data_IF_725786773134
#
_entry.id   IF_725786773134
#
_cell.length_a   1.000
_cell.length_b   1.000
_cell.length_c   1.000
_cell.angle_alpha   90.00
_cell.angle_beta   90.00
_cell.angle_gamma   90.00
#
_symmetry.space_group_name_H-M   'P 1'
#
loop_
_entity.id
_entity.type
_entity.pdbx_description
1 polymer ?
#
# COMPACT_ATOMS: atom_id res chain seq x y z
N UNK A 1 -2.36 -21.48 -21.40
CA UNK A 1 -1.20 -21.83 -21.39
C UNK A 1 -1.33 -22.18 -20.33
N UNK A 2 -0.20 -23.39 -20.22
CA UNK A 2 0.00 -23.19 -18.55
C UNK A 2 1.15 -23.13 -17.90
N UNK A 3 1.71 -22.94 -17.06
CA UNK A 3 2.90 -22.22 -16.62
C UNK A 3 4.00 -23.82 -16.52
N UNK A 4 5.55 -23.38 -17.06
CA UNK A 4 6.35 -24.55 -16.79
C UNK A 4 6.63 -25.30 -16.12
N UNK A 5 7.66 -25.71 -15.62
CA UNK A 5 8.17 -26.23 -14.24
C UNK A 5 9.11 -24.93 -13.71
N UNK A 6 10.17 -24.59 -14.62
CA UNK A 6 10.96 -23.82 -14.06
C UNK A 6 10.43 -22.49 -13.88
N UNK A 7 9.05 -22.48 -14.38
CA UNK A 7 8.51 -21.14 -14.31
C UNK A 7 7.94 -21.04 -13.11
N UNK A 8 7.65 -22.02 -12.32
CA UNK A 8 6.45 -22.24 -11.06
C UNK A 8 8.05 -22.19 -9.98
N UNK A 9 8.93 -22.72 -10.44
CA UNK A 9 10.29 -23.21 -9.36
C UNK A 9 10.47 -21.34 -8.63
N UNK A 10 10.82 -20.27 -10.02
CA UNK A 10 11.08 -18.89 -10.06
C UNK A 10 10.15 -18.55 -9.10
N UNK A 11 8.91 -18.54 -9.93
CA UNK A 11 7.85 -17.98 -8.68
C UNK A 11 7.80 -18.37 -7.40
N UNK A 12 8.04 -19.51 -7.14
CA UNK A 12 8.08 -20.00 -5.74
C UNK A 12 9.68 -19.26 -4.90
N UNK A 13 10.23 -19.60 -5.28
CA UNK A 13 11.55 -19.46 -4.93
C UNK A 13 11.49 -17.19 -4.64
N UNK A 14 10.45 -16.75 -5.62
CA UNK A 14 10.67 -15.45 -4.97
C UNK A 14 9.64 -15.04 -4.18
N UNK A 15 8.76 -15.81 -4.04
CA UNK A 15 7.25 -16.17 -3.15
C UNK A 15 8.37 -15.83 -1.55
N UNK A 16 9.24 -17.17 -1.65
CA UNK A 16 10.01 -17.97 -0.35
C UNK A 16 10.85 -16.30 0.10
N UNK A 17 11.33 -15.82 -0.71
CA UNK A 17 12.17 -14.51 -0.11
C UNK A 17 11.36 -13.53 -0.36
N UNK A 18 10.13 -13.42 -0.40
CA UNK A 18 9.37 -12.37 0.13
C UNK A 18 9.04 -12.64 1.50
N UNK A 19 8.68 -14.18 2.04
CA UNK A 19 8.34 -14.78 3.17
C UNK A 19 9.10 -14.22 4.30
N UNK A 20 10.14 -14.77 3.46
CA UNK A 20 11.47 -14.19 4.75
C UNK A 20 11.48 -12.96 4.99
N UNK A 21 11.44 -11.83 4.24
CA UNK A 21 11.36 -10.47 4.48
C UNK A 21 10.42 -10.26 5.02
N UNK A 22 9.39 -10.65 4.72
CA UNK A 22 7.88 -10.49 5.80
C UNK A 22 8.70 -11.10 7.01
N UNK A 23 8.97 -12.12 7.54
CA UNK A 23 9.41 -12.31 8.66
C UNK A 23 10.31 -11.64 9.27
N UNK A 24 11.37 -11.28 8.72
CA UNK A 24 12.03 -10.43 9.88
C UNK A 24 11.73 -8.80 9.35
N UNK A 25 9.95 -8.33 9.09
CA UNK A 25 9.81 -7.10 9.27
C UNK A 25 10.73 -6.18 8.46
N UNK A 26 11.28 -6.79 6.93
CA UNK A 26 11.61 -6.01 6.29
C UNK A 26 10.90 -5.65 4.99
N UNK A 27 10.25 -4.21 5.28
CA UNK A 27 9.01 -3.74 4.30
C UNK A 27 9.55 -3.69 2.53
N UNK A 28 10.76 -3.06 2.67
CA UNK A 28 11.47 -2.51 1.58
C UNK A 28 12.19 -3.34 1.05
N UNK A 29 12.87 -4.50 1.50
CA UNK A 29 13.41 -5.88 0.40
C UNK A 29 11.78 -6.82 0.22
N UNK A 30 10.31 -7.06 0.75
CA UNK A 30 9.43 -7.37 0.59
C UNK A 30 9.31 -6.76 -0.54
N UNK A 31 9.03 -5.22 -0.47
CA UNK A 31 8.63 -4.75 -2.13
C UNK A 31 9.36 -5.00 -3.20
N UNK A 32 10.50 -4.87 -2.84
CA UNK A 32 11.70 -5.13 -4.29
C UNK A 32 11.28 -6.42 -4.92
N UNK A 33 11.18 -7.23 -3.63
CA UNK A 33 10.90 -8.92 -4.39
C UNK A 33 9.56 -8.68 -4.90
N UNK A 34 8.55 -8.36 -4.55
CA UNK A 34 7.11 -8.12 -4.67
C UNK A 34 6.81 -7.79 -6.36
N UNK A 35 7.87 -6.54 -6.68
CA UNK A 35 7.80 -6.29 -8.08
C UNK A 35 8.77 -6.69 -9.14
N UNK A 36 9.42 -7.73 -8.35
CA UNK A 36 9.80 -8.66 -9.14
C UNK A 36 9.04 -9.66 -10.15
N UNK A 37 8.42 -10.43 -8.44
CA UNK A 37 7.47 -11.37 -8.46
C UNK A 37 6.08 -11.16 -9.66
N UNK A 38 5.80 -9.46 -9.56
CA UNK A 38 5.02 -9.09 -10.57
C UNK A 38 5.04 -9.21 -12.00
N UNK A 39 6.45 -8.46 -12.10
CA UNK A 39 7.13 -8.89 -13.10
C UNK A 39 7.22 -10.03 -13.74
N UNK A 40 8.06 -10.79 -13.33
CA UNK A 40 8.04 -12.63 -14.03
C UNK A 40 6.55 -12.89 -14.24
N UNK A 41 5.66 -12.93 -13.38
CA UNK A 41 4.17 -13.19 -13.97
C UNK A 41 3.67 -12.67 -14.98
N UNK A 42 3.82 -11.43 -15.19
CA UNK A 42 3.19 -10.64 -16.73
C UNK A 42 4.13 -11.36 -17.92
N UNK A 43 5.72 -11.27 -17.62
CA UNK A 43 6.24 -11.96 -18.67
C UNK A 43 5.99 -13.50 -18.96
N UNK A 44 6.11 -14.17 -18.14
CA UNK A 44 5.39 -15.38 -18.47
C UNK A 44 3.89 -15.99 -18.86
N UNK A 45 3.30 -14.87 -18.96
CA UNK A 45 2.08 -14.77 -20.06
C UNK A 45 2.16 -15.08 -21.46
N UNK A 46 3.26 -14.07 -21.53
CA UNK A 46 4.20 -15.05 -23.10
C UNK A 46 3.44 -13.26 -23.99
N UNK A 47 2.30 -12.40 -23.13
CA UNK A 47 1.68 -11.83 -23.84
C UNK A 47 2.15 -9.99 -23.52
N UNK A 48 3.77 -9.88 -24.52
CA UNK A 48 3.79 -8.74 -24.84
C UNK A 48 3.62 -7.25 -24.69
N UNK A 49 2.15 -6.85 -24.74
CA UNK A 49 1.34 -5.62 -24.91
C UNK A 49 0.69 -6.08 -23.44
N UNK A 50 0.83 -7.18 -22.90
CA UNK A 50 -0.32 -6.52 -21.59
C UNK A 50 1.17 -6.40 -20.81
N UNK A 51 2.54 -7.28 -20.96
CA UNK A 51 3.78 -6.67 -20.25
C UNK A 51 4.34 -5.47 -20.54
N UNK A 52 4.14 -4.66 -21.76
CA UNK A 52 4.50 -3.29 -21.40
C UNK A 52 3.33 -2.29 -21.10
N UNK A 53 1.91 -2.40 -20.83
CA UNK A 53 1.26 -1.63 -20.38
C UNK A 53 1.21 -2.00 -18.67
N UNK A 54 1.76 -3.27 -18.30
CA UNK A 54 1.86 -3.27 -16.88
C UNK A 54 3.34 -2.57 -16.38
N UNK A 55 4.25 -2.41 -17.23
CA UNK A 55 5.60 -1.76 -16.72
C UNK A 55 5.06 -0.34 -16.96
N UNK A 56 4.71 0.15 -17.90
CA UNK A 56 4.19 1.85 -17.75
C UNK A 56 3.36 2.17 -16.53
N UNK A 57 2.45 1.16 -16.48
CA UNK A 57 1.76 1.78 -15.45
C UNK A 57 2.37 1.90 -13.96
N UNK A 58 3.00 0.50 -13.57
CA UNK A 58 4.10 0.30 -12.56
C UNK A 58 5.10 1.53 -12.36
N UNK A 59 5.89 1.77 -13.59
CA UNK A 59 6.68 3.28 -13.52
C UNK A 59 5.72 4.39 -13.18
N UNK A 60 4.92 4.48 -13.62
CA UNK A 60 3.70 6.15 -13.07
C UNK A 60 3.23 5.64 -11.61
N UNK A 61 3.31 4.74 -10.91
CA UNK A 61 2.51 3.98 -9.77
C UNK A 61 3.68 3.95 -8.84
N UNK A 62 5.20 4.07 -9.74
CA UNK A 62 6.39 3.38 -8.27
C UNK A 62 6.38 4.15 -6.67
N UNK A 63 5.93 5.39 -6.77
CA UNK A 63 6.45 6.10 -5.73
C UNK A 63 5.20 6.03 -4.91
N UNK A 64 3.71 6.20 -5.42
CA UNK A 64 2.59 5.11 -4.30
C UNK A 64 2.58 3.73 -3.79
N UNK A 65 3.23 2.77 -4.88
CA UNK A 65 3.53 1.65 -4.33
C UNK A 65 4.36 1.42 -2.91
N UNK A 66 5.21 2.35 -2.97
CA UNK A 66 6.36 2.01 -2.05
C UNK A 66 5.42 2.86 -0.38
N UNK A 67 4.67 3.48 -0.34
CA UNK A 67 3.77 4.13 0.42
C UNK A 67 3.23 2.91 1.15
N UNK A 68 2.59 2.12 0.03
CA UNK A 68 0.83 1.34 0.14
C UNK A 68 0.82 0.20 1.20
N UNK A 69 2.00 -0.18 1.47
CA UNK A 69 2.26 -1.69 2.50
C UNK A 69 3.21 -1.06 3.73
N UNK A 70 2.98 -0.94 4.83
CA UNK A 70 4.10 -0.61 5.57
C UNK A 70 3.44 -1.24 7.02
N UNK A 71 2.78 -2.00 7.00
CA UNK A 71 2.42 -2.63 8.57
C UNK A 71 2.44 -4.56 8.33
N UNK A 72 3.05 -4.70 9.02
CA UNK A 72 3.49 -6.19 9.09
C UNK A 72 1.69 -6.67 9.11
N UNK A 73 1.03 -6.71 9.23
CA UNK A 73 -0.67 -7.12 8.72
C UNK A 73 -1.12 -7.21 7.54
N UNK A 74 -0.43 -6.07 6.66
CA UNK A 74 -0.54 -5.55 5.37
C UNK A 74 0.26 -6.84 4.40
N UNK A 75 1.63 -6.97 4.84
CA UNK A 75 2.58 -7.83 4.40
C UNK A 75 2.13 -8.91 4.66
N UNK A 76 1.40 -9.52 5.69
CA UNK A 76 0.82 -10.51 5.81
C UNK A 76 -0.43 -11.12 4.95
N UNK A 77 -1.65 -10.35 4.67
CA UNK A 77 -2.43 -10.63 3.85
C UNK A 77 -1.88 -10.29 2.17
N UNK A 78 -0.50 -9.55 1.90
CA UNK A 78 -0.14 -9.42 0.78
C UNK A 78 0.51 -10.79 0.35
N UNK A 79 1.17 -11.71 1.29
CA UNK A 79 1.79 -13.15 1.46
C UNK A 79 0.35 -13.91 0.88
N UNK A 80 -0.94 -14.09 1.74
CA UNK A 80 -1.49 -14.97 1.42
C UNK A 80 -2.15 -14.78 0.37
N UNK A 81 -2.30 -13.75 -0.27
CA UNK A 81 -3.02 -13.53 -2.05
C UNK A 81 -2.33 -14.20 -2.62
N UNK A 82 -0.38 -13.66 -2.37
CA UNK A 82 0.37 -14.23 -3.50
C UNK A 82 0.67 -15.97 -3.69
N UNK A 83 0.51 -16.42 -2.17
CA UNK A 83 0.29 -18.01 -2.02
C UNK A 83 -0.82 -18.10 -3.10
N UNK A 84 -2.47 -17.79 -2.94
CA UNK A 84 -3.25 -18.07 -3.16
C UNK A 84 -3.21 -18.27 -5.35
N UNK A 85 -2.56 -17.21 -5.69
CA UNK A 85 -2.32 -17.31 -6.86
C UNK A 85 -1.25 -17.67 -7.51
N UNK A 86 -0.26 -18.36 -6.93
CA UNK A 86 0.31 -19.29 -6.69
C UNK A 86 0.20 -21.07 -7.15
N UNK A 87 -0.73 -21.22 -5.92
CA UNK A 87 -1.58 -22.53 -6.07
C UNK A 87 -2.27 -22.33 -7.18
N UNK A 88 -2.94 -21.44 -7.49
CA UNK A 88 -4.05 -21.77 -8.83
C UNK A 88 -3.51 -21.98 -9.94
N UNK A 89 -2.27 -21.30 -10.31
CA UNK A 89 -0.91 -21.45 -11.16
C UNK A 89 -0.92 -22.97 -11.27
N UNK A 90 -0.34 -23.47 -9.93
CA UNK A 90 0.35 -24.84 -9.73
C UNK A 90 -0.70 -25.70 -10.18
N UNK A 91 -2.02 -25.59 -9.87
CA UNK A 91 -2.93 -25.94 -10.05
C UNK A 91 -3.36 -26.18 -11.25
N UNK A 92 -2.74 -25.45 -12.11
CA UNK A 92 -3.29 -25.10 -13.84
C UNK A 92 -5.01 -24.90 -13.99
N UNK A 93 -5.48 -23.80 -12.85
CA UNK A 93 -6.54 -23.15 -12.74
C UNK A 93 -6.70 -22.04 -13.09
N UNK A 94 -6.93 -21.76 -14.07
CA UNK A 94 -6.46 -20.29 -14.85
C UNK A 94 -7.67 -19.27 -14.81
N UNK A 95 -9.09 -19.87 -14.26
CA UNK A 95 -9.78 -18.90 -13.59
C UNK A 95 -9.70 -18.91 -12.26
N UNK A 96 -9.10 -19.76 -11.28
CA UNK A 96 -8.59 -19.43 -10.01
C UNK A 96 -7.92 -18.61 -10.02
N UNK A 97 -6.88 -18.72 -10.70
CA UNK A 97 -5.25 -17.56 -10.76
C UNK A 97 -6.02 -16.63 -11.33
N UNK A 98 -6.87 -16.13 -12.41
CA UNK A 98 -7.18 -14.85 -12.63
C UNK A 98 -8.43 -14.23 -11.61
N UNK A 99 -9.09 -15.07 -10.63
CA UNK A 99 -9.83 -14.47 -9.75
C UNK A 99 -8.75 -14.21 -8.33
N UNK A 100 -8.11 -14.80 -8.04
CA UNK A 100 -7.32 -14.69 -7.38
C UNK A 100 -5.88 -13.32 -7.15
N UNK A 101 -5.67 -13.22 -8.58
CA UNK A 101 -4.67 -12.00 -9.42
C UNK A 101 -5.89 -11.10 -9.49
N UNK A 102 -7.12 -11.05 -9.85
CA UNK A 102 -7.91 -9.12 -9.02
C UNK A 102 -8.32 -9.21 -7.86
N UNK A 103 -8.31 -10.06 -7.21
CA UNK A 103 -8.27 -9.62 -5.33
C UNK A 103 -7.59 -8.94 -5.14
N UNK A 104 -6.49 -9.92 -5.55
CA UNK A 104 -4.92 -9.16 -4.92
C UNK A 104 -4.50 -7.99 -5.22
N UNK A 105 -5.10 -7.57 -6.54
CA UNK A 105 -4.89 -6.02 -7.48
C UNK A 105 -5.64 -4.91 -6.63
N UNK A 106 -7.53 -5.56 -6.58
CA UNK A 106 -8.34 -4.64 -5.76
C UNK A 106 -7.71 -4.72 -4.09
N UNK A 107 -7.73 -5.41 -3.66
CA UNK A 107 -7.05 -5.02 -2.30
C UNK A 107 -5.70 -4.24 -2.27
N UNK A 108 -4.78 -4.42 -2.98
CA UNK A 108 -3.46 -3.91 -3.13
C UNK A 108 -4.30 -2.28 -3.36
N UNK A 109 -5.01 -2.49 -4.07
CA UNK A 109 -5.71 -0.93 -4.14
C UNK A 109 -6.43 0.10 -3.05
N UNK A 110 -6.82 -0.64 -2.65
CA UNK A 110 -7.62 -0.94 -1.27
C UNK A 110 -6.65 -0.04 -0.11
N UNK A 111 -5.78 -1.03 -0.04
CA UNK A 111 -3.96 -0.73 1.15
C UNK A 111 -3.66 0.63 0.87
N UNK A 112 -3.35 1.01 -0.69
CA UNK A 112 -2.82 2.09 -0.77
C UNK A 112 -3.68 3.55 -1.17
N UNK A 113 -4.85 3.09 -1.56
CA UNK A 113 -5.60 4.59 -0.77
C UNK A 113 -6.14 5.24 0.47
N UNK A 114 -6.07 3.86 1.49
CA UNK A 114 -6.48 4.13 3.30
C UNK A 114 -5.10 5.09 3.43
N UNK A 115 -3.86 4.17 2.59
CA UNK A 115 -2.70 4.78 3.78
C UNK A 115 -2.58 6.45 2.83
N UNK A 116 -2.59 6.70 1.77
CA UNK A 116 -2.72 8.26 1.14
C UNK A 116 -3.57 8.59 1.56
N UNK A 117 -4.55 8.39 2.20
CA UNK A 117 -6.12 8.96 3.08
C UNK A 117 -5.32 9.45 4.13
N UNK A 118 -4.83 8.42 4.79
CA UNK A 118 -4.17 9.06 6.42
C UNK A 118 -3.36 10.10 6.35
N UNK A 119 -2.29 9.96 5.66
CA UNK A 119 -1.66 10.89 5.71
C UNK A 119 -1.89 12.33 5.23
N UNK A 120 -3.17 12.19 4.03
CA UNK A 120 -3.58 13.55 3.73
C UNK A 120 -4.46 13.85 5.11
N UNK A 121 -4.83 13.43 5.67
CA UNK A 121 -6.15 13.70 6.69
C UNK A 121 -5.26 14.07 8.17
N UNK A 122 -3.68 13.68 8.25
CA UNK A 122 -3.29 14.16 9.72
C UNK A 122 -2.73 15.28 9.66
N UNK A 123 -3.45 16.39 10.23
CA UNK A 123 -3.16 17.91 10.59
C UNK A 123 -1.69 17.73 11.26
N UNK A 124 -0.46 18.36 10.73
CA UNK A 124 0.54 18.48 11.18
C UNK A 124 0.59 18.75 12.53
N UNK A 125 1.18 18.34 13.49
CA UNK A 125 0.96 18.38 14.78
C UNK A 125 1.48 19.51 15.34
N UNK A 126 2.50 20.62 14.08
CA UNK A 126 2.40 21.93 14.55
C UNK A 126 1.70 22.96 14.36
N UNK A 127 0.44 22.81 13.53
CA UNK A 127 -0.82 23.69 13.66
C UNK A 127 -1.79 23.54 14.95
N UNK A 128 -2.00 22.43 14.98
CA UNK A 128 -3.19 22.27 16.51
C UNK A 128 -2.57 23.37 17.37
N UNK A 129 -1.20 23.41 18.06
CA UNK A 129 -0.67 24.13 19.37
C UNK A 129 -0.77 25.44 18.67
N UNK A 130 -0.44 25.62 17.54
CA UNK A 130 -0.66 27.27 17.18
C UNK A 130 -1.82 27.76 17.04
N UNK A 131 -3.12 27.20 16.60
CA UNK A 131 -4.57 27.14 16.46
C UNK A 131 -4.92 27.28 18.37
N UNK A 132 -4.69 26.74 18.80
CA UNK A 132 -5.47 26.48 20.04
C UNK A 132 -4.71 28.07 21.39
N UNK A 133 -3.71 28.28 20.93
CA UNK A 133 -2.77 29.03 21.61
C UNK A 133 -3.68 30.60 20.92
N UNK A 134 -3.91 30.46 19.71
CA UNK A 134 -4.88 31.81 19.32
C UNK A 134 -6.50 31.69 19.34
N UNK A 135 -6.92 30.98 19.95
CA UNK A 135 -8.15 30.80 20.16
C UNK A 135 -8.20 31.52 21.95
N UNK A 136 -7.20 31.02 22.69
CA UNK A 136 -7.43 31.01 24.01
C UNK A 136 -7.59 32.62 24.35
N UNK A 137 -6.17 32.71 23.41
CA UNK A 137 -5.94 35.00 23.91
C UNK A 137 -7.14 35.12 23.07
N UNK A 138 -7.92 34.78 22.21
CA UNK A 138 -8.83 36.15 21.76
C UNK A 138 -10.40 36.10 22.83
N UNK A 139 -10.18 34.68 23.35
CA UNK A 139 -11.14 34.64 24.26
C UNK A 139 -10.93 35.50 25.46
N UNK A 140 -9.49 35.56 26.15
CA UNK A 140 -9.27 36.32 27.09
C UNK A 140 -9.45 37.60 26.92
N UNK A 141 -8.94 38.21 25.78
CA UNK A 141 -9.32 39.80 25.52
C UNK A 141 -10.71 40.33 25.24
N UNK A 142 -11.82 39.31 24.89
CA UNK A 142 -13.32 39.67 24.70
C UNK A 142 -13.43 39.53 26.32
N UNK A 143 -12.99 38.62 27.42
CA UNK A 143 -13.50 38.97 29.06
C UNK A 143 -13.38 40.03 29.64
N UNK A 144 -11.78 40.92 29.12
CA UNK A 144 -11.10 41.40 29.80
C UNK A 144 -12.07 42.52 29.37
N UNK A 145 -12.30 43.19 27.90
CA UNK A 145 -13.13 44.34 27.37
C UNK A 145 -14.19 44.40 28.04
N UNK A 146 -14.93 43.42 28.08
CA UNK A 146 -16.63 43.04 28.93
C UNK A 146 -16.25 43.83 30.38
N UNK A 147 -15.32 43.58 30.95
CA UNK A 147 -15.35 44.09 32.53
C UNK A 147 -14.71 45.32 32.74
N UNK A 148 -14.33 46.16 31.34
CA UNK A 148 -14.08 47.54 32.03
C UNK A 148 -15.25 48.04 31.36
N UNK A 149 -16.17 47.84 30.61
CA UNK A 149 -16.99 48.55 29.72
C UNK A 149 -18.32 48.09 31.05
N UNK A 150 -18.20 47.15 32.12
CA UNK A 150 -18.99 47.32 33.78
C UNK A 150 -18.60 48.34 34.66
N UNK A 151 -17.40 48.97 34.58
CA UNK A 151 -16.96 49.41 35.62
C UNK A 151 -17.34 51.23 35.82
N UNK A 152 -17.72 51.29 34.17
CA UNK A 152 -17.48 52.79 33.77
C UNK A 152 -18.92 53.38 33.60
N UNK A 153 -20.11 52.50 34.05
CA UNK A 153 -21.27 52.97 33.91
C UNK A 153 -21.99 52.58 35.14
#
# INVERSE_FOLDING_TARGET
>A
MRATKEQLEELNALYDNMDKARSAGDPDTYHQINLVFHTRLMQFTGNQWLFAIDERIKKQLRLFLRKGINSLAQLRMSSADHRAILDAIAAGDAEGAAAAYERHSITGKQRMLDTVGRTAGAPSSSQSTRRATAWAGKAEHRRNAARRSRKEG
#
